data_IF_664460412257
#
_entry.id   IF_664460412257
#
_cell.length_a   1.000
_cell.length_b   1.000
_cell.length_c   1.000
_cell.angle_alpha   90.00
_cell.angle_beta   90.00
_cell.angle_gamma   90.00
#
_symmetry.space_group_name_H-M   'P 1'
#
loop_
_entity.id
_entity.type
_entity.pdbx_description
1 polymer ?
#
# COMPACT_ATOMS: atom_id res chain seq x y z
N UNK A 1 -15.00 -61.09 -27.45
CA UNK A 1 -15.76 -60.78 -27.47
C UNK A 1 -16.06 -59.40 -27.55
N UNK A 2 -15.58 -58.17 -29.03
CA UNK A 2 -16.33 -57.93 -30.02
C UNK A 2 -17.68 -57.23 -29.10
N UNK A 3 -17.51 -55.37 -29.34
CA UNK A 3 -18.65 -54.43 -29.94
C UNK A 3 -17.65 -53.34 -29.85
N UNK A 4 -17.41 -53.08 -31.10
CA UNK A 4 -17.36 -51.02 -31.29
C UNK A 4 -18.60 -50.80 -32.21
N UNK A 5 -18.60 -49.14 -32.02
CA UNK A 5 -19.35 -48.72 -32.60
C UNK A 5 -18.55 -47.44 -32.60
N UNK A 6 -18.46 -47.08 -33.98
CA UNK A 6 -18.19 -45.74 -34.64
C UNK A 6 -19.17 -44.94 -35.27
N UNK A 7 -19.57 -43.40 -34.91
CA UNK A 7 -20.21 -43.20 -35.91
C UNK A 7 -20.11 -41.24 -35.53
N UNK A 8 -18.70 -40.20 -36.43
CA UNK A 8 -18.99 -40.07 -37.48
C UNK A 8 -20.30 -39.00 -38.36
N UNK A 9 -19.62 -37.62 -37.91
CA UNK A 9 -20.32 -36.99 -38.91
C UNK A 9 -19.88 -35.53 -38.53
N UNK A 10 -18.66 -34.28 -39.01
CA UNK A 10 -18.79 -32.87 -39.73
C UNK A 10 -19.52 -32.17 -39.40
N UNK A 11 -18.52 -30.89 -39.01
CA UNK A 11 -18.55 -29.44 -38.98
C UNK A 11 -19.79 -29.02 -39.18
N UNK A 12 -20.03 -27.62 -38.28
CA UNK A 12 -20.76 -26.08 -39.40
C UNK A 12 -20.33 -25.08 -38.32
N UNK A 13 -19.69 -24.49 -38.64
CA UNK A 13 -19.39 -22.99 -38.36
C UNK A 13 -20.17 -21.94 -38.64
N UNK A 14 -20.85 -21.33 -37.51
CA UNK A 14 -21.78 -19.89 -37.67
C UNK A 14 -21.42 -19.01 -37.28
N UNK A 15 -21.00 -17.88 -37.95
CA UNK A 15 -20.89 -16.43 -37.70
C UNK A 15 -21.92 -15.77 -37.84
N UNK A 16 -22.07 -15.39 -36.35
CA UNK A 16 -23.57 -13.95 -36.30
C UNK A 16 -22.82 -13.02 -36.18
N UNK A 17 -23.19 -12.06 -36.63
CA UNK A 17 -22.85 -10.37 -36.18
C UNK A 17 -23.99 -9.74 -35.76
N UNK A 18 -24.27 -9.33 -35.27
CA UNK A 18 -25.68 -8.50 -34.91
C UNK A 18 -25.44 -7.05 -35.16
N UNK A 19 -25.43 -6.41 -36.02
CA UNK A 19 -25.82 -4.70 -36.41
C UNK A 19 -27.21 -4.73 -35.56
N UNK A 20 -26.91 -3.16 -35.57
CA UNK A 20 -28.18 -1.95 -34.77
C UNK A 20 -29.33 -1.82 -35.58
N UNK A 21 -30.83 -1.46 -35.52
CA UNK A 21 -31.80 -1.40 -35.71
C UNK A 21 -32.54 -0.92 -34.68
N UNK A 22 -32.92 -0.04 -34.54
CA UNK A 22 -34.84 0.80 -33.49
C UNK A 22 -35.35 -0.05 -34.59
N UNK A 23 -36.68 -0.31 -33.97
CA UNK A 23 -38.42 0.49 -34.62
C UNK A 23 -38.72 0.53 -33.45
N UNK A 24 -39.93 0.96 -33.40
CA UNK A 24 -41.40 1.72 -32.46
C UNK A 24 -42.01 1.34 -32.48
N UNK A 25 -42.98 1.64 -31.41
CA UNK A 25 -44.65 1.72 -31.21
C UNK A 25 -44.91 1.44 -30.42
N UNK A 26 -45.98 2.54 -29.24
CA UNK A 26 -46.29 3.64 -30.49
C UNK A 26 -47.19 4.95 -29.63
N UNK A 27 -47.76 5.64 -30.26
CA UNK A 27 -47.85 6.94 -30.17
C UNK A 27 -48.85 7.09 -29.15
N UNK A 28 -49.12 8.28 -28.52
CA UNK A 28 -50.25 9.19 -28.58
C UNK A 28 -49.78 11.01 -28.54
N UNK A 29 -49.90 11.52 -28.86
CA UNK A 29 -49.27 12.90 -28.90
C UNK A 29 -49.70 13.73 -28.20
N UNK A 30 -50.02 15.29 -28.67
CA UNK A 30 -48.80 15.95 -27.77
C UNK A 30 -49.97 17.34 -26.33
N UNK A 31 -48.93 17.98 -26.04
CA UNK A 31 -49.37 19.30 -25.89
C UNK A 31 -48.17 19.96 -25.15
N UNK A 32 -48.13 21.35 -25.69
CA UNK A 32 -46.63 22.57 -25.58
C UNK A 32 -47.68 23.50 -25.95
N UNK A 33 -46.60 24.75 -25.22
CA UNK A 33 -46.45 25.49 -23.60
C UNK A 33 -46.95 26.18 -22.97
N UNK A 34 -46.33 26.52 -22.29
CA UNK A 34 -46.93 27.68 -21.24
C UNK A 34 -45.63 28.61 -20.30
N UNK A 35 -45.10 29.20 -20.95
CA UNK A 35 -44.12 30.23 -20.18
C UNK A 35 -45.30 31.25 -19.64
N UNK A 36 -45.30 31.42 -18.04
CA UNK A 36 -45.76 32.99 -17.25
C UNK A 36 -44.93 33.30 -16.54
N UNK A 37 -44.44 33.96 -16.79
CA UNK A 37 -43.30 35.17 -15.60
C UNK A 37 -44.79 35.74 -14.58
N UNK A 38 -43.84 36.27 -13.67
CA UNK A 38 -44.35 37.49 -12.48
C UNK A 38 -45.09 37.11 -11.29
N UNK A 39 -44.08 37.24 -10.61
CA UNK A 39 -44.39 37.40 -9.10
C UNK A 39 -43.22 36.95 -7.58
N UNK A 40 -42.51 38.28 -8.20
CA UNK A 40 -41.66 38.73 -6.60
C UNK A 40 -42.61 39.08 -5.53
N UNK A 41 -42.34 38.17 -4.14
CA UNK A 41 -42.39 39.19 -2.70
C UNK A 41 -41.98 38.39 -1.79
N UNK A 42 -40.73 38.91 -0.80
CA UNK A 42 -40.79 38.69 0.43
C UNK A 42 -39.23 37.82 0.93
N UNK A 43 -38.00 38.73 1.02
CA UNK A 43 -37.39 38.02 1.91
C UNK A 43 -37.59 37.60 2.80
N UNK A 44 -36.92 36.25 3.40
CA UNK A 44 -35.61 36.72 4.28
C UNK A 44 -34.32 35.41 4.93
N UNK A 45 -33.56 35.67 5.92
CA UNK A 45 -32.00 35.44 5.45
C UNK A 45 -31.63 33.58 5.60
N UNK A 46 -30.59 33.44 4.94
CA UNK A 46 -30.14 32.10 5.15
C UNK A 46 -29.52 31.42 4.47
N UNK A 47 -27.89 32.26 4.40
CA UNK A 47 -27.07 32.07 3.74
C UNK A 47 -26.37 31.18 2.90
N UNK A 48 -26.39 30.87 2.28
CA UNK A 48 -25.42 30.22 1.42
C UNK A 48 -24.85 30.67 0.57
N UNK A 49 -23.54 30.29 1.32
CA UNK A 49 -21.86 30.58 0.25
C UNK A 49 -22.19 29.82 -0.74
N UNK A 50 -22.21 30.46 -2.01
CA UNK A 50 -22.09 30.09 -3.54
C UNK A 50 -20.87 29.39 -3.84
N UNK A 51 -20.64 28.58 -4.42
CA UNK A 51 -18.78 28.11 -5.10
C UNK A 51 -19.23 28.44 -6.44
N UNK A 52 -18.76 29.77 -6.53
CA UNK A 52 -18.50 30.69 -7.48
C UNK A 52 -17.39 29.71 -8.57
N UNK A 53 -17.98 29.22 -9.69
CA UNK A 53 -17.24 28.73 -10.23
C UNK A 53 -16.18 30.17 -11.33
N UNK A 54 -15.02 30.39 -10.57
CA UNK A 54 -14.47 31.41 -11.44
C UNK A 54 -12.79 31.08 -11.94
N UNK A 55 -13.24 30.41 -13.14
CA UNK A 55 -11.72 30.39 -14.30
C UNK A 55 -11.01 31.74 -13.82
N UNK A 56 -10.47 31.92 -12.91
CA UNK A 56 -9.40 32.70 -12.88
C UNK A 56 -8.03 32.56 -13.36
N UNK A 57 -7.32 33.07 -14.62
CA UNK A 57 -6.09 32.19 -14.91
C UNK A 57 -5.14 33.33 -13.60
N UNK A 58 -4.65 32.33 -12.95
CA UNK A 58 -3.75 32.82 -12.02
C UNK A 58 -2.54 34.26 -12.07
N UNK A 59 -2.64 35.37 -11.58
CA UNK A 59 -1.45 36.31 -11.88
C UNK A 59 -0.18 35.53 -11.72
N UNK A 60 0.46 35.82 -12.86
CA UNK A 60 1.98 35.64 -13.02
C UNK A 60 2.63 36.47 -12.85
N UNK A 61 4.01 36.56 -11.87
CA UNK A 61 5.04 37.09 -11.49
C UNK A 61 4.74 38.03 -9.88
N UNK A 62 5.83 37.47 -8.96
CA UNK A 62 6.76 37.95 -7.98
C UNK A 62 6.76 37.55 -6.95
N UNK A 63 8.26 37.13 -6.85
CA UNK A 63 9.09 36.82 -5.92
C UNK A 63 8.62 35.17 -4.77
N UNK A 64 9.49 34.83 -4.67
CA UNK A 64 11.29 34.58 -4.42
C UNK A 64 11.64 33.10 -4.72
N UNK A 65 12.84 33.14 -5.10
CA UNK A 65 13.99 31.93 -6.24
C UNK A 65 13.86 30.82 -4.39
N UNK A 66 12.70 30.28 -4.97
CA UNK A 66 12.67 28.74 -4.36
C UNK A 66 12.55 28.08 -5.10
N UNK A 67 13.17 27.17 -5.40
CA UNK A 67 12.90 25.82 -6.58
C UNK A 67 11.92 25.04 -6.46
N UNK A 68 11.51 23.72 -7.17
CA UNK A 68 10.09 22.94 -7.36
C UNK A 68 9.68 22.96 -5.84
N UNK A 69 9.43 23.06 -5.16
CA UNK A 69 8.65 22.69 -3.92
C UNK A 69 7.54 23.87 -3.36
N UNK A 70 6.62 22.83 -2.93
CA UNK A 70 5.46 23.27 -2.51
C UNK A 70 5.26 24.48 -1.10
N UNK A 71 4.40 25.17 -1.02
CA UNK A 71 4.38 26.06 0.27
C UNK A 71 4.73 25.26 1.25
N UNK A 72 4.53 23.76 1.25
CA UNK A 72 3.93 23.00 2.71
C UNK A 72 5.34 22.23 2.41
N UNK A 73 6.71 22.80 1.93
CA UNK A 73 8.13 22.05 1.76
C UNK A 73 8.54 21.27 1.22
N UNK A 74 7.06 20.39 0.26
CA UNK A 74 7.30 19.56 -0.36
C UNK A 74 8.13 19.83 -1.74
N UNK A 75 9.49 19.68 -2.00
CA UNK A 75 10.34 19.56 -3.31
C UNK A 75 10.01 18.00 -4.15
N UNK A 76 10.04 18.44 -5.45
CA UNK A 76 10.14 17.49 -6.55
C UNK A 76 11.58 16.67 -6.65
N UNK A 77 11.49 15.48 -6.84
CA UNK A 77 12.59 15.21 -6.79
C UNK A 77 12.68 13.88 -8.47
N UNK A 78 13.08 14.64 -9.90
CA UNK A 78 12.91 14.48 -10.91
C UNK A 78 13.47 12.68 -10.82
N UNK A 79 12.60 11.65 -11.46
CA UNK A 79 12.86 10.06 -11.34
C UNK A 79 13.52 10.06 -12.90
N UNK A 80 14.52 8.86 -12.74
CA UNK A 80 15.51 8.74 -14.01
C UNK A 80 14.78 8.20 -15.37
N UNK A 81 13.48 8.89 -15.33
CA UNK A 81 12.62 7.99 -16.93
C UNK A 81 11.69 8.19 -16.71
N UNK A 82 10.34 8.07 -18.23
CA UNK A 82 9.00 8.28 -17.66
C UNK A 82 8.58 7.18 -17.60
N UNK A 83 7.05 7.55 -16.88
CA UNK A 83 6.19 6.05 -16.68
C UNK A 83 6.69 5.32 -15.22
N UNK A 84 7.43 5.56 -14.76
CA UNK A 84 7.99 4.43 -13.21
C UNK A 84 6.88 5.20 -12.23
N UNK A 85 6.14 4.37 -11.87
CA UNK A 85 5.64 4.15 -10.72
C UNK A 85 5.72 3.62 -9.38
N UNK A 86 6.42 4.57 -8.76
CA UNK A 86 7.05 4.11 -7.50
C UNK A 86 6.06 3.63 -6.13
N UNK A 87 6.34 2.05 -5.82
CA UNK A 87 5.44 1.51 -4.77
C UNK A 87 5.99 1.60 -3.07
N UNK A 88 7.56 1.75 -2.94
CA UNK A 88 8.30 2.04 -1.81
C UNK A 88 8.93 2.89 -1.74
N UNK A 89 9.29 2.74 -1.01
CA UNK A 89 10.24 4.00 -0.21
C UNK A 89 11.40 3.39 1.02
N UNK A 90 12.43 3.68 1.23
CA UNK A 90 13.33 3.69 2.57
C UNK A 90 14.15 4.41 2.51
N UNK A 91 13.45 5.97 3.57
CA UNK A 91 14.47 7.32 3.65
C UNK A 91 15.49 6.62 4.78
N UNK A 92 16.68 7.26 4.19
CA UNK A 92 17.86 7.56 5.43
C UNK A 92 18.39 9.17 5.46
N UNK A 93 19.57 9.40 6.36
CA UNK A 93 20.15 10.28 6.33
C UNK A 93 21.05 10.41 4.76
N UNK A 94 20.55 11.77 4.50
CA UNK A 94 20.62 12.28 2.82
C UNK A 94 21.12 11.25 1.80
N UNK A 95 20.15 10.27 1.87
CA UNK A 95 19.90 8.82 1.21
C UNK A 95 18.85 8.02 0.97
N UNK A 96 17.71 7.78 -0.03
CA UNK A 96 17.16 7.16 0.40
C UNK A 96 17.11 6.22 -1.09
N UNK A 97 16.47 4.41 -1.07
CA UNK A 97 16.11 3.96 -2.08
C UNK A 97 14.62 3.53 -2.16
N UNK A 98 14.31 3.71 -3.59
CA UNK A 98 13.11 3.42 -4.15
C UNK A 98 12.70 1.78 -4.75
N UNK A 99 11.99 1.31 -4.97
CA UNK A 99 11.31 1.11 -5.74
C UNK A 99 9.90 0.82 -6.29
N UNK A 100 10.01 0.89 -7.68
CA UNK A 100 9.44 1.29 -8.83
C UNK A 100 8.88 -0.29 -9.88
N UNK A 101 7.58 0.15 -10.40
CA UNK A 101 6.99 -0.59 -11.30
C UNK A 101 7.14 0.07 -12.53
N UNK A 102 7.27 -0.61 -13.85
CA UNK A 102 7.17 0.61 -14.60
C UNK A 102 6.69 -0.83 -16.53
N UNK A 103 5.81 0.05 -16.61
CA UNK A 103 5.45 -1.16 -17.97
C UNK A 103 6.08 -1.36 -19.36
N UNK A 104 7.02 -1.11 -19.06
CA UNK A 104 8.25 -1.10 -19.88
C UNK A 104 9.45 -1.10 -19.81
N UNK A 105 9.75 -0.93 -18.61
CA UNK A 105 11.28 -1.61 -17.82
C UNK A 105 11.14 -2.72 -16.57
N UNK A 106 10.00 -3.01 -16.63
CA UNK A 106 9.09 -4.03 -15.00
C UNK A 106 9.88 -3.25 -13.80
N UNK A 107 10.42 -4.63 -13.31
CA UNK A 107 10.75 -3.49 -11.55
C UNK A 107 11.72 -2.77 -11.87
N UNK A 108 11.99 -1.73 -11.33
CA UNK A 108 13.47 -0.84 -11.42
C UNK A 108 13.92 -0.93 -9.51
N UNK A 109 14.74 -0.84 -9.18
CA UNK A 109 15.57 0.06 -7.61
C UNK A 109 16.03 0.84 -7.97
N UNK A 110 15.64 2.29 -7.38
CA UNK A 110 16.75 3.30 -7.48
C UNK A 110 17.25 3.62 -6.14
N UNK A 111 18.37 4.55 -6.10
CA UNK A 111 19.03 5.00 -5.07
C UNK A 111 18.81 6.99 -5.13
N UNK A 112 18.28 7.51 -4.80
CA UNK A 112 18.89 9.19 -4.62
C UNK A 112 20.07 9.53 -3.62
N UNK A 113 20.71 10.58 -3.91
CA UNK A 113 21.52 10.77 -3.22
C UNK A 113 21.68 12.71 -3.18
N UNK A 114 21.40 12.78 -1.68
CA UNK A 114 21.35 14.17 -1.44
C UNK A 114 22.51 15.05 -1.51
N UNK A 115 23.27 14.60 -1.65
CA UNK A 115 24.59 15.60 -1.61
C UNK A 115 24.63 16.52 -2.55
N UNK A 116 23.85 16.47 -3.42
CA UNK A 116 23.28 17.63 -4.69
C UNK A 116 22.17 18.64 -4.42
N UNK A 117 21.64 18.52 -2.88
CA UNK A 117 20.53 19.70 -2.29
C UNK A 117 19.64 19.00 -1.94
N UNK A 118 18.40 19.82 -2.31
CA UNK A 118 17.00 19.47 -1.63
C UNK A 118 16.82 18.53 -3.58
N UNK A 119 16.93 18.75 -4.25
CA UNK A 119 16.35 18.39 -5.23
C UNK A 119 17.35 16.85 -5.79
N UNK A 120 18.30 16.37 -5.06
CA UNK A 120 19.27 15.39 -5.13
C UNK A 120 18.84 14.48 -6.62
N UNK A 121 19.58 13.65 -7.19
CA UNK A 121 19.87 12.51 -8.06
C UNK A 121 19.53 11.47 -7.52
N UNK A 122 18.29 10.71 -8.48
CA UNK A 122 18.14 9.16 -8.73
C UNK A 122 18.99 8.96 -9.48
N UNK A 123 19.61 7.72 -9.20
CA UNK A 123 19.74 6.53 -10.11
C UNK A 123 19.67 4.89 -9.99
N UNK A 124 19.61 4.29 -10.64
CA UNK A 124 19.56 2.51 -11.04
C UNK A 124 20.35 2.32 -10.50
N UNK A 125 19.97 1.37 -9.49
CA UNK A 125 21.02 0.34 -9.04
C UNK A 125 20.92 -1.04 -8.77
N UNK A 126 19.94 -1.57 -9.09
CA UNK A 126 19.81 -3.10 -9.86
C UNK A 126 20.44 -3.42 -11.14
N UNK A 127 20.15 -4.39 -11.28
CA UNK A 127 21.08 -5.20 -12.28
C UNK A 127 20.38 -5.84 -13.44
N UNK A 128 18.54 -6.00 -13.38
CA UNK A 128 18.03 -5.87 -14.27
C UNK A 128 17.20 -7.77 -13.71
N UNK A 129 18.24 -8.27 -13.53
CA UNK A 129 17.52 -9.70 -13.36
C UNK A 129 16.49 -10.03 -12.13
N UNK A 130 15.21 -8.89 -11.94
CA UNK A 130 14.46 -8.85 -11.47
C UNK A 130 13.17 -9.02 -12.69
N UNK A 131 13.49 -8.68 -13.33
CA UNK A 131 12.52 -8.86 -14.73
C UNK A 131 12.65 -10.34 -15.34
N UNK A 132 13.95 -11.14 -15.16
CA UNK A 132 13.79 -12.77 -15.69
C UNK A 132 12.78 -13.79 -16.30
N UNK A 133 12.05 -13.00 -14.85
CA UNK A 133 10.25 -14.26 -14.85
C UNK A 133 9.83 -12.95 -15.75
N UNK A 134 9.27 -13.83 -16.68
CA UNK A 134 8.24 -13.02 -17.72
C UNK A 134 6.29 -13.08 -17.48
N UNK A 135 6.51 -13.13 -15.98
CA UNK A 135 5.32 -12.67 -15.16
C UNK A 135 4.96 -11.23 -14.93
N UNK A 136 4.10 -11.03 -14.99
CA UNK A 136 3.56 -9.68 -15.03
C UNK A 136 4.19 -9.38 -13.27
N UNK A 137 5.65 -8.59 -13.38
CA UNK A 137 6.11 -8.52 -11.97
C UNK A 137 5.75 -7.34 -11.55
N UNK A 138 5.24 -7.71 -10.00
CA UNK A 138 4.71 -6.32 -8.97
C UNK A 138 6.20 -6.33 -8.47
N UNK A 139 6.32 -5.28 -7.44
CA UNK A 139 7.14 -5.14 -6.29
C UNK A 139 6.67 -5.17 -5.62
N UNK A 140 6.92 -5.80 -4.20
CA UNK A 140 6.73 -5.75 -2.96
C UNK A 140 7.14 -4.61 -1.86
N UNK A 141 7.92 -5.03 -0.56
CA UNK A 141 8.40 -3.68 0.16
C UNK A 141 9.84 -3.59 -0.66
N UNK A 142 10.60 -2.84 0.36
CA UNK A 142 11.71 -2.87 0.32
C UNK A 142 12.83 -2.49 2.05
N UNK A 143 13.63 -2.80 2.08
CA UNK A 143 14.63 -2.25 3.67
C UNK A 143 15.99 -2.13 3.64
N UNK A 144 16.67 -1.16 4.21
CA UNK A 144 17.97 -1.14 4.32
C UNK A 144 18.73 -0.55 5.86
N UNK A 145 19.19 -1.37 6.30
CA UNK A 145 19.53 -1.44 7.53
C UNK A 145 20.67 -0.04 7.44
N UNK A 146 21.26 0.31 6.79
CA UNK A 146 22.33 1.60 5.91
C UNK A 146 22.35 1.73 4.46
N UNK A 147 23.23 2.72 3.88
CA UNK A 147 23.57 3.00 2.90
C UNK A 147 24.38 2.07 1.76
N UNK A 148 24.46 0.66 2.19
CA UNK A 148 25.64 -0.62 1.85
C UNK A 148 24.86 -1.21 1.77
N UNK A 149 23.32 -1.81 2.70
CA UNK A 149 22.67 -2.98 2.33
C UNK A 149 21.55 -2.92 2.02
N UNK A 150 20.86 -3.08 0.81
CA UNK A 150 19.30 -3.39 0.88
C UNK A 150 18.67 -4.83 0.46
N UNK A 151 17.19 -5.06 0.70
CA UNK A 151 16.62 -5.84 0.69
C UNK A 151 15.71 -5.42 0.14
N UNK A 152 15.26 -5.84 -0.92
CA UNK A 152 13.96 -5.90 -1.70
C UNK A 152 13.22 -7.10 -2.31
N UNK A 153 11.79 -7.09 -2.67
CA UNK A 153 10.84 -8.49 -3.04
C UNK A 153 10.13 -7.91 -4.22
N UNK A 154 10.73 -8.91 -5.39
CA UNK A 154 9.46 -9.55 -6.13
C UNK A 154 8.99 -10.34 -6.57
N UNK A 155 8.19 -10.09 -7.57
CA UNK A 155 7.01 -11.30 -7.25
C UNK A 155 7.66 -12.27 -8.31
N UNK A 156 7.76 -14.00 -8.26
CA UNK A 156 6.56 -14.36 -7.44
C UNK A 156 7.28 -14.97 -6.22
N UNK A 157 7.61 -13.98 -5.46
CA UNK A 157 8.59 -14.47 -3.91
C UNK A 157 9.88 -14.66 -3.62
N UNK A 158 10.52 -13.36 -4.80
CA UNK A 158 11.82 -13.11 -4.58
C UNK A 158 12.30 -12.07 -3.68
N UNK A 159 13.06 -12.70 -2.66
CA UNK A 159 13.83 -11.35 -1.83
C UNK A 159 15.22 -11.58 -2.65
N UNK A 160 15.79 -9.98 -2.77
CA UNK A 160 17.01 -9.41 -3.48
C UNK A 160 17.70 -9.09 -2.18
N UNK A 161 18.87 -9.23 -2.22
CA UNK A 161 19.86 -8.57 -1.07
C UNK A 161 20.97 -8.14 -1.88
N UNK A 162 21.07 -6.88 -1.95
CA UNK A 162 22.34 -5.82 -2.27
C UNK A 162 23.19 -5.15 -1.61
N UNK A 163 24.40 -5.70 -1.85
CA UNK A 163 25.80 -5.17 -0.63
C UNK A 163 26.35 -4.32 -1.72
N UNK A 164 27.35 -2.84 -0.78
CA UNK A 164 28.10 -2.29 -2.01
C UNK A 164 29.46 -2.51 -0.53
N UNK A 165 30.83 -3.07 -1.30
CA UNK A 165 31.77 -2.54 -0.67
C UNK A 165 32.36 -1.81 -0.18
N UNK A 166 33.47 -1.63 0.88
CA UNK A 166 34.07 -0.05 1.09
C UNK A 166 34.94 0.25 -0.25
N UNK A 167 34.71 1.67 -0.14
CA UNK A 167 35.29 1.98 -1.22
C UNK A 167 36.92 1.53 -1.29
N UNK A 168 37.32 1.46 -2.61
CA UNK A 168 36.94 1.96 -3.99
C UNK A 168 36.08 1.11 -4.87
N UNK A 169 35.29 0.41 -4.68
CA UNK A 169 34.40 -0.27 -4.96
C UNK A 169 33.13 0.16 -4.47
N UNK A 170 32.02 0.61 -5.64
CA UNK A 170 30.93 1.00 -5.37
C UNK A 170 30.00 0.81 -5.73
N UNK A 171 30.14 0.20 -6.72
CA UNK A 171 29.05 -0.76 -7.37
C UNK A 171 28.40 -1.73 -6.49
N UNK A 172 27.41 -2.00 -6.75
CA UNK A 172 25.99 -2.93 -5.88
C UNK A 172 26.21 -4.25 -6.67
N UNK A 173 26.61 -5.42 -5.72
CA UNK A 173 26.49 -6.75 -5.68
C UNK A 173 24.90 -7.42 -5.52
N UNK A 174 24.52 -8.09 -6.43
CA UNK A 174 23.06 -8.53 -5.79
C UNK A 174 23.21 -10.12 -5.95
N UNK A 175 22.14 -10.15 -4.56
CA UNK A 175 21.62 -11.87 -4.75
C UNK A 175 20.53 -11.49 -4.48
N UNK A 176 19.96 -13.21 -4.97
CA UNK A 176 18.49 -13.56 -4.92
C UNK A 176 17.72 -15.29 -4.48
N UNK A 177 17.18 -15.05 -3.51
CA UNK A 177 16.36 -16.06 -3.37
C UNK A 177 15.01 -16.32 -3.65
N UNK A 178 14.44 -17.21 -3.74
CA UNK A 178 12.65 -17.45 -3.75
C UNK A 178 12.38 -18.28 -2.38
N UNK A 179 11.02 -17.51 -1.81
CA UNK A 179 10.71 -18.36 -1.09
C UNK A 179 9.88 -19.27 -1.18
N UNK A 180 9.44 -20.01 -0.77
CA UNK A 180 8.56 -21.51 -0.57
C UNK A 180 6.86 -20.50 -0.21
N UNK A 181 6.34 -21.10 -0.98
CA UNK A 181 4.67 -20.87 -0.54
C UNK A 181 4.00 -21.54 0.42
N UNK A 182 3.89 -21.43 1.11
CA UNK A 182 3.22 -22.51 1.73
C UNK A 182 1.40 -21.99 2.10
N UNK A 183 1.12 -21.73 1.41
CA UNK A 183 -0.79 -21.07 1.56
C UNK A 183 -1.13 -22.37 0.59
N UNK A 184 -2.52 -23.26 1.01
CA UNK A 184 -2.84 -24.40 0.47
C UNK A 184 -2.04 -25.37 -0.37
N UNK A 185 -0.45 -25.43 0.54
CA UNK A 185 -0.13 -26.68 0.36
C UNK A 185 -0.70 -27.99 0.29
N UNK A 186 -0.79 -28.53 -1.10
CA UNK A 186 -1.18 -29.86 -1.30
C UNK A 186 -2.94 -29.28 -1.79
N UNK A 187 -2.99 -28.47 -2.06
CA UNK A 187 -4.66 -28.14 -2.02
C UNK A 187 -4.50 -28.39 -3.95
N UNK A 188 -4.82 -28.62 -4.76
CA UNK A 188 -4.83 -28.57 -5.76
C UNK A 188 -6.01 -27.64 -6.62
N UNK A 189 -6.95 -27.27 -5.77
CA UNK A 189 -8.00 -26.49 -6.09
C UNK A 189 -7.11 -24.56 -5.94
N UNK A 190 -5.82 -24.41 -4.91
CA UNK A 190 -5.59 -23.18 -4.70
C UNK A 190 -4.32 -23.57 -5.75
N UNK A 191 -3.58 -24.16 -6.37
CA UNK A 191 -2.24 -24.63 -7.35
C UNK A 191 -1.72 -23.34 -7.90
N UNK A 192 -2.82 -22.77 -8.57
CA UNK A 192 -2.89 -21.85 -9.72
C UNK A 192 -2.77 -20.83 -9.11
N UNK A 193 -3.39 -20.61 -8.52
CA UNK A 193 -3.62 -18.92 -7.31
C UNK A 193 -2.48 -17.98 -7.24
N UNK A 194 -2.64 -16.46 -7.29
CA UNK A 194 -1.21 -15.65 -7.18
C UNK A 194 -1.23 -15.54 -5.72
N UNK A 195 -0.57 -16.35 -4.52
CA UNK A 195 -1.36 -15.96 -3.74
C UNK A 195 -0.25 -14.18 -2.43
N UNK A 196 0.23 -14.48 -3.94
CA UNK A 196 1.08 -13.18 -3.17
C UNK A 196 0.67 -11.49 -3.52
N UNK A 197 -0.43 -11.44 -4.24
CA UNK A 197 -1.10 -10.25 -5.01
C UNK A 197 -2.34 -10.24 -4.68
N UNK A 198 -3.36 -9.95 -3.41
CA UNK A 198 -4.42 -10.36 -2.90
C UNK A 198 -4.95 -8.82 -3.49
N UNK A 199 -6.43 -8.69 -3.78
CA UNK A 199 -7.15 -7.12 -4.03
C UNK A 199 -7.42 -7.05 -2.47
N UNK A 200 -6.92 -6.07 -1.73
CA UNK A 200 -7.18 -5.16 -0.75
C UNK A 200 -9.08 -4.26 -1.50
N UNK A 201 -9.85 -5.00 -0.67
CA UNK A 201 -11.33 -4.66 -0.93
C UNK A 201 -11.55 -3.41 -0.47
N UNK A 202 -11.15 -2.92 0.74
CA UNK A 202 -11.35 -1.08 1.04
C UNK A 202 -10.31 -0.25 0.44
N UNK A 203 -9.10 -0.83 -0.63
CA UNK A 203 -8.59 0.27 -1.05
C UNK A 203 -8.55 0.31 -2.86
N UNK A 204 -9.90 -0.84 -2.94
CA UNK A 204 -10.20 -1.08 -4.35
C UNK A 204 -8.88 -1.26 -5.19
N UNK A 205 -7.69 -2.58 -5.03
CA UNK A 205 -6.25 -2.40 -5.70
C UNK A 205 -5.74 -3.91 -4.94
N UNK A 206 -4.91 -4.38 -5.52
CA UNK A 206 -3.75 -5.42 -5.39
C UNK A 206 -2.62 -4.91 -4.07
N UNK A 207 -2.77 -5.53 -3.24
CA UNK A 207 -1.72 -5.48 -2.79
C UNK A 207 -1.16 -6.15 -2.64
N UNK A 208 0.64 -6.89 -2.04
CA UNK A 208 1.86 -7.45 -2.43
C UNK A 208 1.18 -7.71 -0.88
N UNK A 209 1.19 -8.92 -0.88
CA UNK A 209 1.15 -10.12 0.10
C UNK A 209 3.00 -11.00 -0.06
N UNK A 210 4.09 -9.80 -0.25
CA UNK A 210 5.51 -9.84 -0.47
C UNK A 210 6.03 -8.52 0.19
N UNK A 211 7.13 -9.19 0.86
CA UNK A 211 7.69 -7.96 1.62
C UNK A 211 8.89 -8.32 2.58
N UNK A 212 10.04 -7.40 3.31
CA UNK A 212 10.77 -7.81 3.83
C UNK A 212 11.44 -6.30 5.08
N UNK A 213 11.55 -6.68 5.95
CA UNK A 213 11.90 -5.94 7.13
C UNK A 213 12.91 -6.47 8.13
N UNK A 214 13.52 -5.90 8.60
CA UNK A 214 14.74 -5.95 9.53
C UNK A 214 14.49 -4.55 10.89
N UNK A 215 15.63 -5.30 12.09
CA UNK A 215 16.17 -4.55 13.21
C UNK A 215 17.65 -4.00 13.15
N UNK A 216 18.60 -5.34 11.96
CA UNK A 216 19.76 -4.93 11.92
C UNK A 216 19.72 -6.08 10.59
N UNK A 217 20.98 -5.93 10.50
CA UNK A 217 21.80 -6.67 9.04
C UNK A 217 21.77 -8.21 9.96
N UNK A 218 21.62 -8.43 11.04
CA UNK A 218 21.86 -10.04 11.50
C UNK A 218 20.33 -10.41 11.76
N UNK A 219 19.42 -10.04 11.63
CA UNK A 219 17.96 -10.27 12.38
C UNK A 219 17.19 -9.91 11.04
N UNK A 220 16.76 -9.94 10.13
CA UNK A 220 15.96 -9.59 8.69
C UNK A 220 14.90 -10.76 8.47
N UNK A 221 13.98 -10.29 7.95
CA UNK A 221 12.38 -11.08 8.06
C UNK A 221 12.18 -10.81 6.66
N UNK A 222 11.20 -11.61 5.98
CA UNK A 222 11.05 -11.55 4.75
C UNK A 222 9.50 -12.60 4.74
N UNK A 223 8.42 -11.81 4.03
CA UNK A 223 7.20 -13.10 4.03
C UNK A 223 6.85 -13.06 2.80
N UNK A 224 6.20 -13.75 2.62
CA UNK A 224 5.29 -14.44 1.11
C UNK A 224 4.42 -14.92 1.62
N UNK A 225 3.15 -14.84 1.20
CA UNK A 225 1.75 -15.81 1.44
C UNK A 225 1.48 -15.25 2.83
N UNK A 226 1.16 -16.51 3.66
CA UNK A 226 0.96 -16.97 4.56
C UNK A 226 2.10 -16.93 5.61
N UNK A 227 2.93 -16.90 5.29
CA UNK A 227 4.63 -17.62 5.84
C UNK A 227 5.56 -16.51 6.38
N UNK A 228 5.95 -16.55 6.99
CA UNK A 228 7.13 -15.64 8.12
C UNK A 228 8.31 -16.20 7.43
N UNK A 229 9.33 -15.57 7.35
CA UNK A 229 11.27 -16.59 7.11
C UNK A 229 11.56 -15.09 7.73
N UNK A 230 12.85 -15.69 8.60
CA UNK A 230 13.88 -15.64 8.98
C UNK A 230 15.26 -15.57 8.49
N UNK A 231 16.31 -14.74 8.12
CA UNK A 231 17.32 -15.02 7.41
C UNK A 231 18.09 -15.39 8.26
N UNK A 232 18.54 -16.77 8.34
CA UNK A 232 19.25 -17.38 9.16
C UNK A 232 20.34 -17.84 8.27
N UNK A 233 22.00 -17.23 9.31
CA UNK A 233 23.51 -17.61 8.91
C UNK A 233 24.15 -18.46 10.09
N UNK A 234 23.90 -20.34 10.04
CA UNK A 234 24.82 -20.63 11.07
C UNK A 234 25.74 -21.28 10.65
N UNK A 235 26.77 -21.62 11.83
CA UNK A 235 28.17 -22.46 11.64
C UNK A 235 28.17 -23.21 10.68
N UNK A 236 28.70 -23.48 9.65
CA UNK A 236 28.67 -24.38 8.44
C UNK A 236 27.46 -24.87 7.92
N UNK A 237 26.79 -24.32 7.74
CA UNK A 237 25.87 -23.65 6.81
C UNK A 237 25.73 -22.65 6.02
N UNK A 238 24.83 -23.26 4.49
CA UNK A 238 24.74 -21.55 3.38
C UNK A 238 23.38 -21.24 4.24
N UNK A 239 24.08 -19.92 4.26
CA UNK A 239 22.85 -19.15 4.80
C UNK A 239 21.30 -18.78 3.81
N UNK A 240 20.13 -19.28 4.88
CA UNK A 240 18.90 -19.30 3.99
C UNK A 240 17.86 -18.53 4.94
N UNK A 241 16.80 -18.37 4.15
CA UNK A 241 15.40 -17.90 4.34
C UNK A 241 14.94 -19.27 4.99
N UNK A 242 14.45 -18.91 6.47
CA UNK A 242 14.13 -20.31 7.17
C UNK A 242 12.23 -19.88 7.99
N UNK A 243 11.22 -20.47 7.33
CA UNK A 243 10.25 -20.39 7.53
C UNK A 243 9.98 -20.53 9.49
N UNK A 244 10.18 -19.58 9.82
CA UNK A 244 9.37 -19.19 10.99
C UNK A 244 8.50 -19.26 11.93
N UNK A 245 7.03 -18.55 11.60
CA UNK A 245 5.92 -19.05 11.38
C UNK A 245 4.79 -18.89 10.13
N UNK A 246 3.77 -19.53 9.93
CA UNK A 246 3.20 -19.64 9.39
C UNK A 246 1.42 -19.83 9.56
N UNK A 247 1.04 -18.44 9.29
CA UNK A 247 -0.76 -18.73 8.95
C UNK A 247 -1.48 -19.82 8.53
N UNK A 248 -2.01 -20.88 8.87
CA UNK A 248 -1.77 -22.24 7.88
C UNK A 248 -3.91 -22.61 8.58
N UNK A 249 -4.17 -22.00 9.61
CA UNK A 249 -5.36 -22.61 10.44
C UNK A 249 -6.32 -21.71 9.68
N UNK A 250 -6.81 -22.37 8.82
CA UNK A 250 -8.29 -21.78 7.73
C UNK A 250 -9.02 -22.08 8.67
N UNK A 251 -10.20 -21.37 8.83
CA UNK A 251 -11.41 -22.14 9.43
C UNK A 251 -12.62 -22.43 8.31
N UNK A 252 -12.15 -22.48 7.19
CA UNK A 252 -13.28 -22.52 5.90
C UNK A 252 -12.18 -22.93 4.71
N UNK A 253 -12.38 -23.37 3.81
CA UNK A 253 -11.57 -23.66 2.42
C UNK A 253 -11.80 -22.88 1.62
N UNK A 254 -12.84 -21.77 1.78
CA UNK A 254 -12.28 -20.29 0.93
C UNK A 254 -11.72 -19.25 1.30
N UNK A 255 -11.06 -19.21 2.84
CA UNK A 255 -10.17 -18.42 3.45
C UNK A 255 -8.82 -18.47 3.17
N UNK A 256 -8.11 -17.30 2.90
CA UNK A 256 -7.23 -17.39 2.18
C UNK A 256 -6.07 -15.79 3.66
N UNK A 257 -5.20 -16.57 3.90
CA UNK A 257 -4.14 -16.08 4.99
C UNK A 257 -3.00 -15.69 4.12
N UNK A 258 -2.60 -14.18 4.97
CA UNK A 258 -1.58 -13.57 4.04
C UNK A 258 -0.82 -12.67 5.11
N UNK A 259 0.73 -12.34 4.72
CA UNK A 259 1.37 -10.92 5.42
C UNK A 259 1.34 -9.72 4.68
N UNK A 260 0.90 -9.09 5.09
CA UNK A 260 0.45 -7.34 4.69
C UNK A 260 1.72 -6.33 4.67
N UNK A 261 2.69 -6.73 6.02
CA UNK A 261 3.38 -5.73 6.55
C UNK A 261 4.12 -5.85 8.26
N UNK A 262 5.36 -5.81 8.84
CA UNK A 262 6.03 -5.54 9.54
C UNK A 262 6.45 -4.34 9.98
N UNK A 263 6.69 -4.39 11.94
CA UNK A 263 7.81 -3.37 12.67
C UNK A 263 8.13 -4.04 13.42
N UNK A 264 8.96 -2.86 14.24
CA UNK A 264 9.48 -4.02 15.51
C UNK A 264 10.39 -2.71 15.94
N UNK A 265 11.15 -2.94 17.05
CA UNK A 265 11.88 -2.18 17.61
C UNK A 265 13.48 -3.12 17.85
N UNK A 266 13.34 -4.33 17.68
CA UNK A 266 14.48 -5.12 18.35
C UNK A 266 14.09 -6.56 18.43
N UNK A 267 14.81 -7.78 18.48
CA UNK A 267 14.35 -8.97 18.12
C UNK A 267 13.69 -9.64 19.36
N UNK A 268 13.21 -9.13 20.21
CA UNK A 268 12.21 -9.57 20.85
C UNK A 268 10.99 -8.92 21.11
N UNK A 269 10.97 -8.08 20.02
CA UNK A 269 9.65 -6.92 19.70
C UNK A 269 9.58 -6.58 18.50
N UNK A 270 9.02 -7.69 17.93
CA UNK A 270 8.42 -7.83 16.37
C UNK A 270 7.12 -8.00 16.20
N UNK A 271 6.79 -7.43 15.13
CA UNK A 271 5.02 -7.69 14.75
C UNK A 271 5.06 -7.70 13.10
N UNK A 272 3.88 -8.72 12.99
CA UNK A 272 3.49 -9.44 11.57
C UNK A 272 2.18 -8.71 11.71
N UNK A 273 1.59 -7.92 11.17
CA UNK A 273 0.39 -7.43 10.26
C UNK A 273 -0.06 -9.09 9.39
N UNK A 274 -1.19 -9.70 9.89
CA UNK A 274 -1.51 -10.79 8.96
C UNK A 274 -3.12 -10.48 8.53
N UNK A 275 -3.95 -10.98 7.85
CA UNK A 275 -5.57 -10.62 7.20
C UNK A 275 -5.62 -12.09 7.07
N UNK A 276 -6.99 -12.52 7.42
CA UNK A 276 -7.90 -14.02 7.36
C UNK A 276 -8.95 -13.19 6.17
N UNK A 277 -8.63 -13.43 4.79
CA UNK A 277 -9.79 -12.89 3.73
C UNK A 277 -10.85 -13.97 3.19
N UNK A 278 -12.47 -13.51 3.26
CA UNK A 278 -12.99 -14.95 2.60
C UNK A 278 -13.56 -14.54 1.65
N UNK A 279 -13.10 -15.37 1.01
CA UNK A 279 -13.55 -15.89 -0.73
C UNK A 279 -14.90 -16.24 -1.07
N UNK A 280 -15.72 -15.76 -1.91
CA UNK A 280 -15.12 -14.40 -2.82
C UNK A 280 -15.64 -13.13 -2.21
N UNK A 281 -15.98 -13.19 -0.77
CA UNK A 281 -16.62 -12.00 -0.54
C UNK A 281 -16.01 -10.91 -0.20
N UNK A 282 -14.68 -10.66 -0.40
CA UNK A 282 -13.46 -10.11 -0.63
C UNK A 282 -13.31 -8.79 0.89
N UNK A 283 -14.26 -9.66 1.88
CA UNK A 283 -14.26 -9.20 3.43
C UNK A 283 -12.85 -10.04 3.93
N UNK A 284 -12.55 -8.87 5.01
CA UNK A 284 -10.99 -9.48 5.69
C UNK A 284 -11.27 -8.87 7.21
N UNK A 285 -10.48 -9.66 7.86
CA UNK A 285 -10.46 -9.01 9.12
C UNK A 285 -8.81 -9.09 9.55
N UNK A 286 -8.50 -8.91 10.86
CA UNK A 286 -6.30 -8.39 10.87
C UNK A 286 -5.92 -10.24 11.60
N UNK A 287 -5.37 -10.30 11.40
CA UNK A 287 -4.63 -11.11 12.47
C UNK A 287 -3.27 -10.24 12.46
N UNK A 288 -3.01 -10.68 14.35
CA UNK A 288 -1.43 -9.56 14.62
C UNK A 288 -0.99 -10.41 15.11
N UNK A 289 0.29 -10.98 14.37
CA UNK A 289 1.20 -11.36 15.65
C UNK A 289 2.47 -11.05 16.02
N UNK A 290 2.86 -11.04 16.75
CA UNK A 290 4.04 -10.70 17.67
C UNK A 290 5.11 -11.52 18.18
N UNK A 291 6.07 -11.62 17.81
CA UNK A 291 8.02 -12.74 18.66
C UNK A 291 8.00 -11.42 19.75
N UNK A 292 8.48 -12.21 21.05
CA UNK A 292 8.81 -12.30 22.05
C UNK A 292 9.39 -13.03 22.51
N UNK A 293 10.43 -12.96 23.17
CA UNK A 293 11.33 -14.24 23.66
C UNK A 293 11.37 -15.12 22.82
N UNK A 294 11.96 -14.76 22.15
CA UNK A 294 12.15 -15.75 20.39
C UNK A 294 10.57 -16.49 19.98
N UNK A 295 9.44 -16.20 20.33
CA UNK A 295 8.57 -16.96 19.72
C UNK A 295 7.18 -16.21 19.46
N UNK A 296 6.72 -16.59 18.43
CA UNK A 296 5.27 -15.86 17.75
C UNK A 296 4.42 -16.51 18.60
N UNK A 297 3.29 -15.32 18.60
CA UNK A 297 2.07 -15.53 19.41
C UNK A 297 1.23 -14.71 18.53
N UNK A 298 0.08 -14.91 18.17
CA UNK A 298 -1.07 -14.05 17.35
C UNK A 298 -1.96 -13.70 18.87
N UNK A 299 -1.59 -12.37 18.55
CA UNK A 299 -2.20 -11.14 19.76
C UNK A 299 -3.71 -10.90 19.47
N UNK A 300 -3.86 -10.44 17.94
CA UNK A 300 -5.31 -10.58 17.46
C UNK A 300 -5.79 -11.21 16.64
N UNK A 301 -6.94 -11.82 16.36
CA UNK A 301 -7.17 -12.73 15.29
C UNK A 301 -8.80 -12.36 15.09
N UNK A 302 -9.35 -11.71 14.05
CA UNK A 302 -10.57 -11.50 13.53
C UNK A 302 -11.13 -12.74 12.67
N UNK A 303 -12.36 -13.19 12.32
CA UNK A 303 -12.66 -14.31 11.78
C UNK A 303 -13.87 -12.89 10.98
N UNK A 304 -14.01 -13.47 9.61
CA UNK A 304 -15.61 -13.05 8.80
C UNK A 304 -16.69 -13.38 9.01
N UNK A 305 -17.45 -12.92 10.13
CA UNK A 305 -19.13 -13.92 9.83
C UNK A 305 -19.65 -13.81 8.97
N UNK A 306 -20.21 -14.66 8.76
CA UNK A 306 -21.57 -14.94 7.62
C UNK A 306 -22.46 -13.85 7.21
N UNK A 307 -22.64 -13.14 6.24
CA UNK A 307 -23.28 -11.99 5.24
C UNK A 307 -22.65 -11.09 5.69
N UNK A 308 -23.16 -10.01 5.56
CA UNK A 308 -21.99 -8.13 5.23
C UNK A 308 -21.66 -7.78 7.28
N UNK A 309 -22.13 -8.79 7.92
CA UNK A 309 -21.89 -8.62 9.25
C UNK A 309 -20.23 -7.98 9.73
N UNK A 310 -20.16 -6.73 10.82
CA UNK A 310 -18.53 -6.23 10.65
C UNK A 310 -17.67 -7.81 11.76
N UNK A 311 -16.54 -7.80 11.07
CA UNK A 311 -15.41 -8.72 11.91
C UNK A 311 -15.80 -8.70 13.36
N UNK A 312 -15.88 -10.59 14.05
CA UNK A 312 -15.78 -11.25 15.23
C UNK A 312 -14.84 -11.07 15.84
N UNK A 313 -14.39 -11.46 16.63
CA UNK A 313 -13.17 -12.03 17.49
C UNK A 313 -13.24 -13.54 17.02
N UNK A 314 -12.23 -14.25 16.50
CA UNK A 314 -11.88 -15.55 16.84
C UNK A 314 -12.47 -15.88 18.43
N UNK A 315 -12.19 -16.79 18.59
CA UNK A 315 -12.87 -17.96 20.26
C UNK A 315 -10.98 -17.75 20.47
N UNK A 316 -10.92 -17.04 22.04
CA UNK A 316 -9.45 -17.16 22.30
C UNK A 316 -8.62 -16.00 21.87
N UNK A 317 -8.96 -14.83 20.83
CA UNK A 317 -8.27 -14.01 20.68
C UNK A 317 -8.98 -12.31 20.97
N UNK A 318 -8.39 -11.26 21.18
CA UNK A 318 -9.10 -10.08 20.58
C UNK A 318 -9.52 -9.76 19.12
N UNK A 319 -10.49 -9.35 19.17
CA UNK A 319 -10.48 -8.40 17.54
C UNK A 319 -9.68 -6.68 17.35
N UNK A 320 -9.00 -5.92 16.52
CA UNK A 320 -8.68 -4.98 16.05
C UNK A 320 -9.90 -4.52 16.14
N UNK A 321 -10.71 -3.28 16.72
CA UNK A 321 -11.14 -2.88 16.80
C UNK A 321 -11.62 -1.70 15.28
N UNK A 322 -12.42 -0.64 14.38
CA UNK A 322 -12.52 0.39 13.66
C UNK A 322 -13.43 -0.33 12.57
N UNK A 323 -12.86 0.84 11.52
CA UNK A 323 -13.29 0.05 10.22
C UNK A 323 -12.74 -1.49 9.52
N UNK A 324 -13.62 -1.91 8.73
CA UNK A 324 -13.19 -3.28 8.48
C UNK A 324 -12.31 -3.66 7.56
N UNK A 325 -11.36 -4.29 7.47
CA UNK A 325 -10.16 -5.05 6.62
C UNK A 325 -9.00 -4.87 7.40
N UNK A 326 -7.85 -4.68 6.52
CA UNK A 326 -6.65 -5.07 6.69
C UNK A 326 -6.66 -3.91 7.82
N UNK A 327 -4.99 -4.38 8.05
CA UNK A 327 -3.96 -3.38 9.27
C UNK A 327 -2.71 -3.30 8.01
N UNK A 328 -2.44 -2.00 7.45
CA UNK A 328 -1.46 -1.93 6.76
C UNK A 328 -0.63 -1.33 7.04
N UNK A 329 0.98 -0.82 6.94
CA UNK A 329 1.72 0.04 7.06
C UNK A 329 2.13 0.32 8.29
N UNK A 330 2.10 -1.00 8.94
CA UNK A 330 3.06 -1.04 10.46
C UNK A 330 4.28 0.03 10.36
N UNK A 331 4.12 0.42 11.23
CA UNK A 331 4.93 1.83 12.03
C UNK A 331 5.07 1.77 13.61
N UNK A 332 7.04 1.48 13.50
CA UNK A 332 6.80 1.84 15.45
C UNK A 332 7.26 2.97 15.83
N UNK A 333 6.78 3.20 16.99
CA UNK A 333 6.70 4.70 17.44
C UNK A 333 7.46 4.38 18.32
N UNK A 334 8.03 3.41 18.75
CA UNK A 334 8.93 2.97 20.40
C UNK A 334 8.55 1.45 21.06
N UNK A 335 9.39 0.90 21.82
CA UNK A 335 8.93 -0.35 22.33
C UNK A 335 7.99 -0.74 22.41
N UNK A 336 7.00 -1.66 21.72
CA UNK A 336 5.31 -1.99 21.85
C UNK A 336 4.62 -0.85 21.64
N UNK A 337 4.76 -0.46 20.77
CA UNK A 337 3.88 1.11 20.31
C UNK A 337 4.00 1.19 18.93
N UNK A 338 3.05 1.64 18.35
CA UNK A 338 2.90 0.61 16.84
C UNK A 338 2.27 2.20 16.37
N UNK A 339 1.61 2.05 15.07
CA UNK A 339 0.98 2.88 14.27
C UNK A 339 0.69 1.83 13.09
N UNK A 340 -0.28 2.44 12.52
CA UNK A 340 -0.86 1.70 11.32
C UNK A 340 -2.37 1.98 10.87
N UNK A 341 -2.69 2.15 9.40
CA UNK A 341 -3.73 1.95 8.27
C UNK A 341 -4.69 0.69 8.99
N UNK A 342 -6.14 0.77 9.57
CA UNK A 342 -7.00 -0.11 9.22
C UNK A 342 -7.86 0.02 8.66
N UNK A 343 -8.80 -0.65 7.71
CA UNK A 343 -9.68 -0.48 6.95
C UNK A 343 -9.29 0.75 5.86
N UNK A 344 -8.39 0.85 5.62
CA UNK A 344 -7.96 1.99 4.68
C UNK A 344 -8.61 3.04 4.89
N UNK A 345 -8.86 3.76 6.23
CA UNK A 345 -9.37 4.76 6.92
C UNK A 345 -8.87 5.17 8.11
N UNK A 346 -8.40 3.82 9.11
CA UNK A 346 -8.67 4.45 10.20
C UNK A 346 -7.26 4.41 10.85
N UNK A 347 -6.70 5.72 11.57
CA UNK A 347 -5.50 5.77 11.66
C UNK A 347 -5.60 5.01 13.27
N UNK A 348 -5.00 3.65 13.69
CA UNK A 348 -4.45 2.66 14.51
C UNK A 348 -3.27 3.08 15.25
N UNK A 349 -3.60 3.59 16.64
CA UNK A 349 -2.17 3.35 17.75
C UNK A 349 -2.64 2.03 18.79
N UNK A 350 -1.47 1.35 18.24
CA UNK A 350 -1.37 0.08 19.34
C UNK A 350 -0.16 0.02 20.04
N UNK A 351 -0.51 -0.32 21.28
CA UNK A 351 0.04 -0.66 22.61
C UNK A 351 0.50 -2.42 23.20
N UNK A 352 0.93 -2.93 23.27
CA UNK A 352 1.30 -3.91 23.91
C UNK A 352 1.00 -4.39 25.38
N UNK A 353 0.42 -4.52 25.63
CA UNK A 353 -0.24 -4.78 27.63
C UNK A 353 0.14 -6.13 27.85
N UNK A 354 0.84 -5.75 29.41
CA UNK A 354 1.58 -6.44 29.99
C UNK A 354 0.97 -8.01 30.40
N UNK A 355 -0.29 -8.04 30.01
CA UNK A 355 -0.81 -9.78 30.00
C UNK A 355 -0.37 -10.43 28.53
N UNK A 356 0.24 -9.75 28.04
CA UNK A 356 0.29 -10.17 26.86
C UNK A 356 -0.71 -10.07 25.25
N UNK A 357 -1.53 -9.02 25.72
CA UNK A 357 -2.57 -8.72 24.71
C UNK A 357 -1.94 -7.19 24.03
N UNK A 358 -3.52 -7.05 23.69
CA UNK A 358 -2.78 -5.69 22.94
C UNK A 358 -4.39 -4.19 23.50
N UNK A 359 -3.56 -2.93 23.39
CA UNK A 359 -4.38 -1.76 23.73
C UNK A 359 -4.36 -0.73 22.17
N UNK A 360 -5.26 -0.30 21.80
CA UNK A 360 -5.70 -0.14 20.72
C UNK A 360 -6.22 1.42 20.84
N UNK A 361 -5.88 3.01 20.37
CA UNK A 361 -6.69 3.95 19.77
C UNK A 361 -6.73 4.05 18.50
N UNK A 362 -7.54 4.57 17.97
CA UNK A 362 -8.50 4.92 16.93
C UNK A 362 -8.59 6.37 16.40
N UNK A 363 -8.10 6.67 15.63
CA UNK A 363 -8.38 8.35 14.96
C UNK A 363 -9.01 7.59 13.51
N UNK A 364 -10.33 7.98 13.03
CA UNK A 364 -10.97 7.49 12.34
C UNK A 364 -10.56 8.84 11.16
N UNK A 365 -9.91 8.49 9.80
CA UNK A 365 -9.22 10.27 8.76
C UNK A 365 -11.17 10.43 8.63
N UNK A 366 -11.34 12.23 8.61
CA UNK A 366 -12.44 12.69 8.10
C UNK A 366 -12.99 12.24 7.04
N UNK A 367 -14.63 11.79 6.91
CA UNK A 367 -15.43 11.39 6.04
C UNK A 367 -15.54 12.58 4.75
N UNK A 368 -15.17 14.18 5.31
CA UNK A 368 -15.18 15.11 3.86
C UNK A 368 -14.03 14.57 3.22
N UNK A 369 -12.69 14.29 3.78
CA UNK A 369 -11.77 13.98 2.90
C UNK A 369 -11.21 13.10 2.19
N UNK A 370 -12.27 11.94 2.92
CA UNK A 370 -11.94 10.12 2.02
C UNK A 370 -13.02 10.25 0.91
N UNK A 371 -13.89 11.00 0.68
CA UNK A 371 -15.40 11.32 0.15
C UNK A 371 -15.07 10.57 -1.37
N UNK A 372 -13.54 10.77 -1.90
CA UNK A 372 -12.83 10.63 -3.08
C UNK A 372 -11.52 10.16 -3.12
N UNK A 373 -11.36 9.98 -2.12
CA UNK A 373 -9.87 9.46 -1.98
C UNK A 373 -9.76 8.16 -0.79
N UNK A 374 -8.75 7.33 -0.79
CA UNK A 374 -8.67 6.08 0.10
C UNK A 374 -6.74 6.36 0.56
N UNK A 375 -7.05 6.74 2.17
CA UNK A 375 -5.26 6.48 2.66
C UNK A 375 -5.00 4.89 2.24
N UNK A 376 -3.19 5.05 1.71
CA UNK A 376 -2.45 4.36 1.20
C UNK A 376 -1.37 3.96 1.97
N UNK A 377 -0.49 4.80 2.81
CA UNK A 377 0.03 4.88 3.73
C UNK A 377 0.21 5.91 4.91
N UNK A 378 0.59 5.65 5.75
CA UNK A 378 1.45 6.12 7.04
C UNK A 378 2.13 6.08 7.90
N UNK A 379 3.00 7.52 8.26
CA UNK A 379 3.88 7.68 9.02
C UNK A 379 3.78 8.30 10.09
N UNK A 380 4.45 8.33 11.57
CA UNK A 380 3.72 9.18 12.37
C UNK A 380 5.06 9.05 13.27
N UNK A 381 4.81 10.56 14.23
CA UNK A 381 5.65 10.23 15.26
C UNK A 381 4.96 10.18 16.48
N UNK A 382 5.16 10.94 17.78
CA UNK A 382 4.16 10.84 19.00
C UNK A 382 3.14 11.59 19.10
N UNK A 383 3.33 12.87 18.15
CA UNK A 383 2.18 13.84 17.98
C UNK A 383 1.56 14.49 16.59
N UNK A 384 2.70 13.40 15.56
CA UNK A 384 2.49 13.75 14.23
C UNK A 384 1.36 12.40 13.61
N UNK A 385 0.64 12.54 12.49
CA UNK A 385 0.56 11.32 11.47
C UNK A 385 0.51 11.64 10.04
N UNK A 386 1.10 11.83 8.97
CA UNK A 386 1.19 11.73 7.48
C UNK A 386 0.66 10.33 6.71
N UNK A 387 -0.15 10.77 5.91
CA UNK A 387 -0.97 10.08 5.56
C UNK A 387 -0.59 10.22 3.89
N UNK A 388 -0.53 8.99 3.11
CA UNK A 388 -0.91 9.83 1.33
C UNK A 388 -1.80 8.65 1.09
N UNK A 389 -2.78 9.22 0.02
CA UNK A 389 -4.07 8.94 -0.77
C UNK A 389 -3.48 8.03 -1.83
N UNK A 390 -4.51 7.55 -2.45
CA UNK A 390 -4.88 7.06 -3.72
C UNK A 390 -6.58 7.60 -4.05
N UNK A 391 -6.36 8.18 -5.85
CA UNK A 391 -7.24 8.51 -6.52
C UNK A 391 -8.38 7.52 -6.88
N UNK A 392 -9.51 7.48 -5.65
CA UNK A 392 -10.35 6.53 -6.01
C UNK A 392 -11.18 6.94 -7.28
N UNK A 393 -11.40 8.68 -7.41
CA UNK A 393 -12.67 9.10 -8.84
C UNK A 393 -11.61 10.32 -9.11
N UNK A 394 -12.83 11.08 -9.72
CA UNK A 394 -12.09 12.54 -10.53
C UNK A 394 -11.25 13.24 -9.60
N UNK A 395 -10.80 12.97 -8.57
CA UNK A 395 -10.35 14.09 -7.37
C UNK A 395 -8.91 13.45 -7.58
N UNK A 396 -7.78 14.94 -7.04
CA UNK A 396 -6.16 14.75 -7.01
C UNK A 396 -6.12 13.83 -5.69
N UNK A 397 -5.43 13.32 -5.92
CA UNK A 397 -4.17 12.26 -4.35
C UNK A 397 -3.75 13.43 -3.74
N UNK A 398 -3.78 13.46 -2.10
CA UNK A 398 -2.87 14.73 -1.49
C UNK A 398 -2.38 13.73 -0.31
N UNK A 399 -1.68 14.59 0.56
CA UNK A 399 -1.21 13.73 1.75
C UNK A 399 -1.83 14.61 3.08
N UNK A 400 -1.86 14.39 3.85
CA UNK A 400 -3.09 14.25 4.88
C UNK A 400 -2.23 14.81 5.98
N UNK A 401 -2.12 15.42 6.90
CA UNK A 401 -1.04 15.91 8.21
C UNK A 401 -2.45 15.70 9.55
N UNK A 402 -1.84 14.90 10.14
CA UNK A 402 -2.69 14.86 11.48
C UNK A 402 -1.40 14.95 12.64
N UNK A 403 -2.26 16.00 13.62
CA UNK A 403 -1.65 16.32 15.17
C UNK A 403 -2.56 16.22 16.61
N UNK A 404 -2.11 15.23 17.25
CA UNK A 404 -2.93 14.69 18.36
C UNK A 404 -4.07 13.79 17.98
N UNK A 405 -3.99 13.53 16.88
CA UNK A 405 -5.20 12.94 16.42
C UNK A 405 -5.85 12.35 17.21
N UNK A 406 -5.25 11.17 18.15
CA UNK A 406 -5.81 10.23 19.36
C UNK A 406 -6.13 10.95 20.46
N UNK A 407 -5.80 12.62 20.83
CA UNK A 407 -6.21 13.13 22.29
C UNK A 407 -7.16 14.83 21.51
N UNK A 408 -8.17 14.28 20.84
CA UNK A 408 -9.05 15.18 20.10
C UNK A 408 -8.60 16.39 19.11
N UNK A 409 -7.12 16.45 18.31
CA UNK A 409 -6.71 16.88 17.27
C UNK A 409 -7.36 16.58 16.00
N UNK A 410 -6.98 17.28 14.95
CA UNK A 410 -7.40 16.86 14.31
C UNK A 410 -6.67 16.66 12.60
N UNK A 411 -6.84 16.20 11.24
CA UNK A 411 -6.30 16.35 10.41
C UNK A 411 -6.37 17.51 9.74
N UNK A 412 -5.46 17.64 8.58
CA UNK A 412 -5.27 18.84 7.59
C UNK A 412 -4.73 18.30 6.22
N UNK A 413 -5.51 19.25 5.11
CA UNK A 413 -4.14 18.68 3.82
C UNK A 413 -2.91 19.89 4.10
N UNK A 414 -1.98 18.53 3.31
CA UNK A 414 -0.63 19.46 3.50
C UNK A 414 -0.29 19.48 1.82
N UNK A 415 -1.04 20.81 1.45
CA UNK A 415 -0.57 21.36 0.40
C UNK A 415 0.76 20.68 -0.91
N UNK A 416 0.42 19.82 -2.13
CA UNK A 416 1.36 19.56 -2.54
C UNK A 416 1.72 19.98 -4.31
N UNK A 417 0.70 21.18 -4.25
CA UNK A 417 0.60 21.81 -5.61
C UNK A 417 2.31 22.52 -5.50
N UNK A 418 2.56 21.74 -6.61
CA UNK A 418 4.00 22.55 -7.23
C UNK A 418 4.03 23.55 -8.26
N UNK A 419 5.16 24.35 -8.93
CA UNK A 419 4.45 25.24 -9.70
C UNK A 419 3.74 25.18 -10.88
N UNK A 420 4.07 23.86 -11.61
CA UNK A 420 3.40 23.40 -12.29
C UNK A 420 1.99 22.77 -12.83
N UNK A 421 1.12 22.95 -11.25
CA UNK A 421 0.13 22.59 -10.24
C UNK A 421 -0.34 21.60 -9.74
N UNK A 422 -1.40 21.33 -9.29
CA UNK A 422 -1.50 20.04 -8.41
C UNK A 422 -0.97 18.51 -8.91
N UNK A 423 -0.68 18.02 -8.21
CA UNK A 423 -0.59 16.54 -7.75
C UNK A 423 -2.07 16.00 -8.66
N UNK A 424 -2.23 15.04 -9.29
CA UNK A 424 -3.31 14.55 -9.89
C UNK A 424 -3.03 13.05 -9.78
N UNK A 425 -2.15 12.18 -9.78
CA UNK A 425 -1.73 10.94 -10.09
C UNK A 425 -1.84 10.44 -8.29
N UNK A 426 -2.20 9.04 -8.28
CA UNK A 426 -1.92 8.08 -7.27
C UNK A 426 -0.84 8.65 -6.57
N UNK A 427 -0.60 8.52 -4.65
CA UNK A 427 0.19 8.48 -4.20
C UNK A 427 0.15 7.23 -3.04
N UNK A 428 1.21 6.30 -3.10
CA UNK A 428 1.66 5.26 -2.92
C UNK A 428 2.13 5.03 -1.10
N UNK A 429 3.17 5.70 -0.92
CA UNK A 429 3.85 5.55 0.23
C UNK A 429 4.51 6.70 0.56
N UNK A 430 4.31 6.66 2.06
CA UNK A 430 4.82 8.26 2.67
C UNK A 430 5.52 7.27 3.67
N UNK A 431 6.87 8.05 3.89
CA UNK A 431 7.78 7.43 4.85
C UNK A 431 8.63 8.44 5.36
N UNK A 432 9.38 8.37 6.39
CA UNK A 432 10.18 8.98 6.44
C UNK A 432 11.12 8.72 8.23
N UNK A 433 12.37 9.57 8.18
CA UNK A 433 13.05 9.46 9.36
C UNK A 433 12.73 10.75 10.45
N UNK A 434 11.66 11.76 10.11
CA UNK A 434 11.39 12.91 10.73
C UNK A 434 10.65 13.49 10.18
N UNK A 435 10.18 14.38 10.26
CA UNK A 435 8.65 15.63 9.90
C UNK A 435 9.60 16.38 8.93
N UNK A 436 10.37 16.45 8.81
CA UNK A 436 11.43 17.15 7.81
C UNK A 436 12.35 16.45 7.27
N UNK A 437 12.58 15.38 7.19
CA UNK A 437 13.06 14.23 6.26
C UNK A 437 12.17 13.30 6.10
N UNK A 438 10.94 13.79 5.10
CA UNK A 438 9.57 12.97 5.05
C UNK A 438 9.41 12.71 3.42
N UNK A 439 9.06 11.56 2.87
CA UNK A 439 9.14 11.13 1.64
C UNK A 439 7.45 10.64 1.44
N UNK A 440 7.14 11.55 -0.01
CA UNK A 440 5.83 10.63 -0.29
C UNK A 440 5.85 10.53 -2.00
N UNK A 441 5.84 9.13 -2.33
CA UNK A 441 6.29 8.74 -3.55
C UNK A 441 5.09 7.83 -4.24
N UNK A 442 4.57 7.78 -5.46
CA UNK A 442 3.80 7.51 -6.34
C UNK A 442 3.62 7.57 -7.70
N UNK A 443 2.47 7.03 -8.51
CA UNK A 443 2.60 7.47 -9.92
C UNK A 443 3.81 8.60 -10.64
N UNK A 444 4.88 8.56 -11.05
CA UNK A 444 5.52 9.24 -11.63
C UNK A 444 6.61 10.63 -10.92
N UNK A 445 6.27 10.63 -9.57
CA UNK A 445 6.29 11.04 -8.31
C UNK A 445 7.26 10.89 -7.23
N UNK A 446 8.36 11.29 -7.00
CA UNK A 446 8.98 11.08 -5.75
C UNK A 446 9.41 12.53 -5.15
N UNK A 447 8.78 12.70 -4.46
CA UNK A 447 8.66 14.06 -3.23
C UNK A 447 9.01 14.24 -2.12
N UNK A 448 10.23 15.04 -1.91
CA UNK A 448 11.24 15.08 -0.30
C UNK A 448 10.64 16.61 0.53
N UNK A 449 9.92 16.24 1.44
CA UNK A 449 9.80 17.15 2.83
C UNK A 449 10.77 17.70 3.63
N UNK A 450 11.70 18.73 3.37
CA UNK A 450 12.92 19.26 3.99
C UNK A 450 12.80 20.30 4.70
N UNK A 451 11.62 21.12 4.68
CA UNK A 451 11.27 22.03 5.40
C UNK A 451 10.22 22.16 6.63
N UNK A 452 9.72 22.20 7.61
CA UNK A 452 8.56 22.30 8.68
C UNK A 452 7.25 22.50 7.47
#
# INVERSE_FOLDING_TARGET
MRASLFVGGTTAILALAAAAACTSSGETEPTTPAEQDSGILGSSDGAVVDVGSDTATPPVDGGVDGGDCSDAGWCETPLPGPGLTVKDIWPLEGRAFAVAESATQGVRVLEWDGASGPTGTWSYIDDGTQNDERAAPYAGGLWAPDADDLYYTVAPGYVYHGTRPVPPQTAWSWSRTRLEDHSHEGDVAHASHDHGFPTNSEMGMGYPALGVWGTSRDNVYAWYSNTVFHWKAEAGAAPAWVAEYSADDFDTPNEHLFFVGAAGTGPDDIWFSGVRDGSPSGRSCVILVRKTAGSFNRVADGVVPPGFAPCAARDGFQKIDGANGWLTDLHALGPSRFVGLKGARDVLQLTASADGGIATDLSPFPSSLVSNNTPTSVWATSNEVWLSTVKTYATAAFVARGVDVWNGGSYELSTLALRHGPITSSLFRIRGTSSTNLWVVGVQHALHKTTP
#
